data_IF_121282349279
#
_entry.id   IF_121282349279
#
_cell.length_a   1.000
_cell.length_b   1.000
_cell.length_c   1.000
_cell.angle_alpha   90.00
_cell.angle_beta   90.00
_cell.angle_gamma   90.00
#
_symmetry.space_group_name_H-M   'P 1'
#
loop_
_entity.id
_entity.type
_entity.pdbx_description
1 polymer ?
#
# COMPACT_ATOMS: atom_id res chain seq x y z
N UNK A 1 32.02 -9.91 -12.17
CA UNK A 1 31.24 -10.71 -11.38
C UNK A 1 29.95 -9.70 -11.11
N UNK A 2 28.86 -10.50 -11.86
CA UNK A 2 27.77 -9.62 -11.95
C UNK A 2 26.88 -9.43 -9.94
N UNK A 3 27.08 -8.13 -9.46
CA UNK A 3 26.72 -8.74 -7.81
C UNK A 3 24.97 -9.22 -7.90
N UNK A 4 25.14 -9.81 -7.10
CA UNK A 4 23.40 -10.04 -6.94
C UNK A 4 22.67 -9.44 -5.80
N UNK A 5 21.56 -9.25 -6.94
CA UNK A 5 20.45 -8.44 -6.01
C UNK A 5 20.70 -8.28 -4.17
N UNK A 6 20.71 -9.76 -3.78
CA UNK A 6 21.15 -9.66 -2.54
C UNK A 6 22.50 -9.29 -1.76
N UNK A 7 23.43 -8.54 -2.64
CA UNK A 7 24.31 -7.96 -2.00
C UNK A 7 24.15 -6.12 -1.82
N UNK A 8 23.26 -6.02 -2.61
CA UNK A 8 22.86 -4.59 -2.56
C UNK A 8 22.08 -4.18 -1.96
N UNK A 9 21.03 -5.60 -0.80
CA UNK A 9 20.17 -4.99 0.16
C UNK A 9 20.55 -4.13 1.08
N UNK A 10 21.50 -4.19 1.68
CA UNK A 10 22.04 -3.12 2.42
C UNK A 10 22.53 -1.78 2.12
N UNK A 11 22.41 -1.42 1.04
CA UNK A 11 22.38 -0.12 0.17
C UNK A 11 20.76 0.20 0.35
N UNK A 12 20.03 -0.56 0.01
CA UNK A 12 18.24 -0.18 -0.41
C UNK A 12 17.55 -0.36 0.43
N UNK A 13 17.76 -0.78 2.15
CA UNK A 13 17.21 -0.57 3.17
C UNK A 13 17.96 -0.15 4.43
N UNK A 14 17.95 0.91 5.37
CA UNK A 14 18.79 0.90 6.67
C UNK A 14 18.06 -0.36 7.48
N UNK A 15 17.07 -1.18 7.47
CA UNK A 15 16.47 -2.39 8.54
C UNK A 15 17.24 -3.59 8.24
N UNK A 16 17.54 -3.60 9.67
CA UNK A 16 18.53 -4.84 10.15
C UNK A 16 17.42 -6.27 9.20
N UNK A 17 16.28 -5.90 10.26
CA UNK A 17 15.63 -6.65 9.82
C UNK A 17 15.07 -7.55 8.58
N UNK A 18 14.70 -6.01 7.82
CA UNK A 18 14.80 -6.42 6.09
C UNK A 18 15.92 -6.72 5.56
N UNK A 19 16.84 -6.48 5.95
CA UNK A 19 17.91 -7.10 5.31
C UNK A 19 18.75 -8.49 5.44
N UNK A 20 18.06 -9.25 6.22
CA UNK A 20 18.56 -10.61 6.88
C UNK A 20 17.15 -10.82 5.89
N UNK A 21 15.89 -10.47 6.09
CA UNK A 21 15.07 -11.45 5.70
C UNK A 21 14.93 -11.09 4.21
N UNK A 22 15.06 -10.28 3.08
CA UNK A 22 15.09 -10.35 1.74
C UNK A 22 16.30 -10.78 1.16
N UNK A 23 17.82 -11.16 2.30
CA UNK A 23 18.58 -11.72 1.47
C UNK A 23 18.15 -13.21 0.89
N UNK A 24 17.42 -13.54 1.78
CA UNK A 24 17.23 -15.10 0.90
C UNK A 24 15.45 -15.05 0.31
N UNK A 25 15.41 -13.97 -0.19
CA UNK A 25 13.58 -13.71 -0.67
C UNK A 25 13.84 -12.97 -2.34
N UNK A 26 14.16 -14.52 -2.90
CA UNK A 26 14.32 -13.75 -4.63
C UNK A 26 13.37 -13.20 -5.43
N UNK A 27 12.44 -12.68 -4.65
CA UNK A 27 10.89 -12.04 -5.07
C UNK A 27 11.26 -11.02 -5.99
N UNK A 28 12.68 -9.97 -5.26
CA UNK A 28 12.81 -8.93 -6.31
C UNK A 28 13.91 -8.85 -7.20
N UNK A 29 14.26 -10.36 -7.62
CA UNK A 29 15.49 -9.92 -8.77
C UNK A 29 14.79 -9.89 -10.14
N UNK A 30 13.61 -10.44 -10.42
CA UNK A 30 12.95 -9.69 -11.84
C UNK A 30 12.54 -8.12 -12.43
N UNK A 31 12.06 -8.11 -10.98
CA UNK A 31 12.21 -6.03 -11.40
C UNK A 31 13.64 -5.76 -11.16
N UNK A 32 14.61 -6.27 -10.38
CA UNK A 32 16.20 -5.54 -10.27
C UNK A 32 16.30 -5.40 -11.54
N UNK A 33 16.35 -6.67 -12.49
CA UNK A 33 17.09 -7.04 -13.77
C UNK A 33 15.92 -6.52 -14.59
N UNK A 34 15.03 -6.46 -14.97
CA UNK A 34 13.96 -5.43 -15.64
C UNK A 34 14.82 -3.86 -14.88
N UNK A 35 14.71 -3.23 -14.38
CA UNK A 35 14.97 -1.43 -13.38
C UNK A 35 16.19 -1.63 -14.39
N UNK A 36 17.28 -2.36 -14.38
CA UNK A 36 18.72 -2.71 -14.61
C UNK A 36 18.71 -2.37 -15.91
N UNK A 37 17.83 -3.28 -16.93
CA UNK A 37 17.89 -3.42 -18.72
C UNK A 37 17.08 -1.79 -18.91
N UNK A 38 16.09 -1.55 -18.51
CA UNK A 38 15.56 -0.05 -18.51
C UNK A 38 16.32 1.13 -18.38
N UNK A 39 17.06 0.94 -17.26
CA UNK A 39 17.57 2.49 -16.90
C UNK A 39 19.18 2.66 -16.75
N UNK A 40 19.76 1.34 -17.24
CA UNK A 40 20.96 1.31 -16.66
C UNK A 40 21.96 1.87 -15.63
N UNK A 41 22.86 2.30 -15.73
CA UNK A 41 23.79 2.57 -14.88
C UNK A 41 22.49 3.98 -14.00
N UNK A 42 21.79 4.70 -14.81
CA UNK A 42 20.42 5.31 -13.61
C UNK A 42 19.75 4.38 -13.03
N UNK A 43 19.76 3.60 -12.87
CA UNK A 43 18.68 2.48 -11.93
C UNK A 43 18.70 3.15 -10.56
N UNK A 44 19.69 3.76 -10.15
CA UNK A 44 19.99 4.46 -8.54
C UNK A 44 18.66 5.73 -9.10
N UNK A 45 18.82 6.63 -9.83
CA UNK A 45 17.95 7.59 -9.89
C UNK A 45 16.61 6.71 -9.75
N UNK A 46 16.19 6.09 -10.47
CA UNK A 46 15.09 5.22 -10.16
C UNK A 46 14.91 5.03 -8.58
N UNK A 47 15.57 4.03 -7.99
CA UNK A 47 15.08 3.30 -6.28
C UNK A 47 15.21 4.57 -5.84
N UNK A 48 16.02 6.10 -6.20
CA UNK A 48 15.56 7.15 -4.84
C UNK A 48 15.16 8.24 -4.94
N UNK A 49 14.49 7.98 -6.48
CA UNK A 49 13.79 9.37 -7.12
C UNK A 49 12.99 9.20 -7.46
N UNK A 50 11.57 7.56 -7.52
CA UNK A 50 10.56 7.31 -7.63
C UNK A 50 10.02 6.50 -6.36
N UNK A 51 8.72 6.42 -6.19
CA UNK A 51 7.99 5.73 -5.34
C UNK A 51 6.83 5.15 -5.54
N UNK A 52 5.99 4.46 -5.56
CA UNK A 52 4.13 4.40 -5.63
C UNK A 52 3.49 4.22 -4.06
N UNK A 53 1.82 4.81 -4.92
CA UNK A 53 0.99 4.89 -3.97
C UNK A 53 -0.02 4.04 -4.92
N UNK A 54 -0.15 2.82 -4.24
CA UNK A 54 -1.37 2.16 -4.64
C UNK A 54 -2.55 2.06 -3.78
N UNK A 55 -3.58 1.94 -4.33
CA UNK A 55 -4.59 3.32 -4.54
C UNK A 55 -5.60 2.07 -4.13
N UNK A 56 -6.17 1.33 -2.63
CA UNK A 56 -6.92 0.02 -2.40
C UNK A 56 -8.11 0.10 -3.00
N UNK A 57 -8.95 -0.61 -2.76
CA UNK A 57 -10.84 -1.29 -3.29
C UNK A 57 -11.21 -0.55 -2.43
N UNK A 58 -11.26 -0.23 -1.10
CA UNK A 58 -11.74 0.30 -0.41
C UNK A 58 -11.76 2.09 -0.80
N UNK A 59 -10.63 2.36 -0.57
CA UNK A 59 -10.62 3.73 -1.39
C UNK A 59 -11.63 4.41 -2.78
N UNK A 60 -11.30 3.32 -3.90
CA UNK A 60 -11.77 3.66 -4.86
C UNK A 60 -13.34 3.60 -4.46
N UNK A 61 -13.78 2.39 -3.93
CA UNK A 61 -15.53 2.44 -3.49
C UNK A 61 -16.04 3.63 -2.64
N UNK A 62 -15.29 4.48 -1.91
CA UNK A 62 -15.13 5.70 -1.18
C UNK A 62 -14.68 7.02 -2.43
N UNK A 63 -14.31 7.00 -3.41
CA UNK A 63 -14.13 8.31 -3.97
C UNK A 63 -13.00 8.96 -3.43
N UNK A 64 -11.95 8.26 -3.30
CA UNK A 64 -11.09 8.91 -2.76
C UNK A 64 -10.04 9.22 -3.69
N UNK A 65 -9.45 9.11 -4.66
CA UNK A 65 -8.46 9.05 -5.53
C UNK A 65 -8.11 10.53 -5.56
N UNK A 66 -9.04 11.01 -6.17
CA UNK A 66 -9.06 12.59 -5.89
C UNK A 66 -8.48 13.11 -4.83
N UNK A 67 -8.73 12.53 -3.62
CA UNK A 67 -7.78 13.39 -2.27
C UNK A 67 -6.38 12.26 -2.25
N UNK A 68 -6.09 11.98 -2.57
CA UNK A 68 -4.98 11.02 -3.22
C UNK A 68 -3.75 11.85 -3.79
N UNK A 69 -4.39 12.15 -5.12
CA UNK A 69 -3.65 13.02 -6.31
C UNK A 69 -3.31 14.41 -5.46
N UNK A 70 -4.52 14.94 -5.07
CA UNK A 70 -4.18 16.45 -4.30
C UNK A 70 -3.46 16.10 -3.49
N UNK A 71 -2.84 15.62 -2.70
CA UNK A 71 -2.32 14.94 -1.71
C UNK A 71 -0.66 14.90 -2.01
N UNK A 72 -0.59 14.06 -3.28
CA UNK A 72 1.04 13.84 -3.79
C UNK A 72 1.05 15.53 -4.35
N UNK A 73 0.33 16.08 -5.15
CA UNK A 73 0.67 17.51 -5.63
C UNK A 73 1.15 18.40 -4.81
N UNK A 74 0.73 18.64 -3.50
CA UNK A 74 0.72 19.48 -2.38
C UNK A 74 2.33 18.82 -1.82
N UNK A 75 2.72 17.40 -1.79
CA UNK A 75 3.60 17.12 -1.63
C UNK A 75 5.10 17.17 -2.14
N UNK A 76 4.35 17.67 -3.36
CA UNK A 76 5.40 17.86 -4.47
C UNK A 76 6.20 16.47 -5.09
N UNK A 77 5.09 15.24 -5.38
CA UNK A 77 5.36 13.92 -5.66
C UNK A 77 4.23 14.33 -6.90
N UNK A 78 5.34 14.17 -8.18
CA UNK A 78 4.61 14.37 -9.37
C UNK A 78 4.01 12.66 -9.74
N UNK A 79 2.70 12.64 -10.12
CA UNK A 79 2.81 11.48 -10.58
C UNK A 79 3.38 11.52 -12.09
N UNK A 80 3.64 9.93 -12.66
CA UNK A 80 4.47 9.74 -13.53
C UNK A 80 3.76 8.57 -14.59
N UNK A 81 3.08 7.64 -13.90
CA UNK A 81 2.64 6.55 -14.50
C UNK A 81 1.62 6.24 -13.58
N UNK A 82 0.65 5.50 -14.19
CA UNK A 82 -0.40 4.69 -13.66
C UNK A 82 -0.75 3.16 -14.29
N UNK A 83 -0.86 1.73 -13.53
CA UNK A 83 -1.59 0.70 -13.96
C UNK A 83 -2.61 0.23 -12.66
N UNK A 84 -3.90 -0.27 -13.22
CA UNK A 84 -4.75 -1.10 -12.62
C UNK A 84 -3.22 -2.24 -12.48
N UNK A 85 -3.78 -2.70 -11.14
CA UNK A 85 -3.02 -4.01 -10.60
C UNK A 85 -4.07 -5.00 -9.46
N UNK A 86 -4.21 -6.33 -9.85
CA UNK A 86 -5.06 -7.37 -9.18
C UNK A 86 -3.93 -7.62 -7.96
N UNK A 87 -4.49 -7.08 -6.39
CA UNK A 87 -4.01 -7.94 -5.50
C UNK A 87 -4.77 -9.40 -5.05
N UNK A 88 -4.33 -10.00 -5.59
CA UNK A 88 -4.92 -11.53 -5.45
C UNK A 88 -4.24 -12.06 -4.09
N UNK A 89 -5.15 -13.11 -3.23
CA UNK A 89 -4.56 -13.76 -2.18
C UNK A 89 -2.90 -13.83 -2.57
N UNK A 90 -2.46 -14.30 -3.71
CA UNK A 90 -0.90 -14.62 -4.03
C UNK A 90 -0.24 -13.19 -3.48
N UNK A 91 -0.41 -12.03 -4.20
CA UNK A 91 0.34 -10.98 -4.18
C UNK A 91 0.27 -10.80 -2.72
N UNK A 92 -1.63 -10.48 -2.06
CA UNK A 92 -1.48 -9.90 -0.69
C UNK A 92 -0.17 -10.63 0.14
N UNK A 93 -0.60 -12.69 0.28
CA UNK A 93 0.10 -12.70 1.28
C UNK A 93 2.06 -12.31 1.02
N UNK A 94 2.47 -12.35 -0.64
CA UNK A 94 3.68 -11.76 -0.27
C UNK A 94 4.28 -10.42 -0.07
N UNK A 95 3.46 -9.81 -0.32
CA UNK A 95 3.26 -7.95 -0.01
C UNK A 95 3.71 -8.43 1.79
N UNK A 96 2.62 -8.76 2.40
CA UNK A 96 2.83 -8.56 3.88
C UNK A 96 3.20 -9.91 4.58
N UNK A 97 4.18 -10.44 3.96
CA UNK A 97 4.64 -12.03 4.51
C UNK A 97 5.24 -11.79 6.01
N UNK A 98 6.24 -10.70 6.17
CA UNK A 98 6.94 -10.68 6.96
C UNK A 98 6.06 -10.27 8.41
N UNK A 99 4.79 -9.57 7.86
CA UNK A 99 3.66 -8.84 9.58
C UNK A 99 2.58 -9.89 9.23
N UNK A 100 2.49 -10.82 8.45
CA UNK A 100 1.42 -11.92 8.68
C UNK A 100 1.08 -13.10 9.79
N UNK A 101 2.71 -12.70 10.28
CA UNK A 101 2.84 -14.21 11.75
C UNK A 101 1.97 -13.20 12.90
N UNK A 102 2.04 -12.22 12.75
CA UNK A 102 1.04 -11.15 13.69
C UNK A 102 -0.07 -11.00 13.51
N UNK A 103 -0.86 -11.65 12.53
CA UNK A 103 -2.47 -11.29 11.68
C UNK A 103 -3.23 -12.75 12.48
N UNK A 104 -4.46 -12.52 12.86
CA UNK A 104 -5.41 -13.78 12.77
C UNK A 104 -5.65 -13.60 11.31
N UNK A 105 -6.00 -15.28 11.47
CA UNK A 105 -6.30 -15.69 10.08
C UNK A 105 -7.94 -14.94 9.38
N UNK A 106 -9.15 -14.66 10.59
CA UNK A 106 -9.66 -13.61 10.18
C UNK A 106 -9.51 -12.37 9.56
N UNK A 107 -8.40 -11.46 9.67
CA UNK A 107 -7.62 -10.74 9.23
C UNK A 107 -7.14 -10.87 7.74
N UNK A 108 -6.56 -12.19 8.08
CA UNK A 108 -5.91 -12.38 6.62
C UNK A 108 -7.07 -12.43 5.02
N UNK A 109 -8.22 -13.54 5.77
CA UNK A 109 -9.71 -13.85 4.86
C UNK A 109 -10.14 -12.75 4.52
N UNK A 110 -10.19 -11.64 5.49
CA UNK A 110 -11.05 -10.51 5.17
C UNK A 110 -10.22 -9.36 4.34
N UNK A 111 -8.76 -9.58 4.27
CA UNK A 111 -7.78 -8.93 3.27
C UNK A 111 -7.91 -9.50 1.96
N UNK A 112 -8.33 -10.79 1.75
CA UNK A 112 -8.35 -11.53 0.75
C UNK A 112 -9.55 -10.64 -0.08
N UNK A 113 -11.01 -11.01 1.03
CA UNK A 113 -12.35 -10.29 0.64
C UNK A 113 -12.50 -8.74 -0.05
N UNK A 114 -11.99 -8.27 0.81
CA UNK A 114 -11.64 -6.56 0.54
C UNK A 114 -11.26 -6.11 -0.82
N UNK A 115 -9.71 -7.32 -1.35
CA UNK A 115 -8.98 -6.98 -2.13
C UNK A 115 -9.87 -7.98 -3.92
N UNK A 116 -10.62 -8.61 -3.48
CA UNK A 116 -10.92 -8.94 -4.57
C UNK A 116 -12.67 -8.50 -5.14
N UNK A 117 -12.98 -6.90 -4.17
CA UNK A 117 -13.83 -6.44 -4.62
C UNK A 117 -13.86 -5.36 -5.97
N UNK A 118 -12.52 -5.36 -6.18
CA UNK A 118 -11.58 -4.52 -7.39
C UNK A 118 -10.43 -4.70 -7.38
N UNK A 119 -9.74 -4.28 -8.71
CA UNK A 119 -8.29 -4.01 -8.65
C UNK A 119 -7.98 -3.04 -8.22
N UNK A 120 -6.78 -2.80 -7.26
CA UNK A 120 -6.50 -1.70 -7.09
C UNK A 120 -5.66 -0.34 -7.96
N UNK A 121 -5.52 0.74 -8.40
CA UNK A 121 -4.47 1.85 -8.81
C UNK A 121 -3.33 1.89 -8.37
N UNK A 122 -2.11 1.21 -9.53
CA UNK A 122 -0.80 1.81 -8.43
C UNK A 122 -0.96 3.19 -9.39
N UNK A 123 0.09 3.91 -9.05
CA UNK A 123 0.14 5.07 -9.05
C UNK A 123 1.93 5.48 -8.73
N UNK A 124 2.53 5.78 -9.88
CA UNK A 124 3.64 5.86 -10.03
C UNK A 124 4.05 7.33 -9.35
N UNK A 125 4.94 7.45 -8.32
CA UNK A 125 5.19 8.88 -8.21
C UNK A 125 6.78 9.40 -8.40
N UNK A 126 6.95 10.40 -9.05
CA UNK A 126 8.99 10.82 -8.70
C UNK A 126 8.64 12.29 -7.73
N UNK A 127 9.64 12.04 -7.13
CA UNK A 127 9.91 13.20 -6.11
C UNK A 127 10.61 14.55 -6.82
N UNK A 128 10.11 15.51 -6.88
CA UNK A 128 10.31 16.75 -7.30
C UNK A 128 11.58 17.27 -6.41
N UNK A 129 11.46 16.94 -5.24
CA UNK A 129 12.16 17.57 -5.06
C UNK A 129 13.92 16.67 -4.44
N UNK A 130 14.73 16.70 -5.03
CA UNK A 130 15.51 14.98 -5.28
C UNK A 130 16.41 15.32 -3.69
N UNK A 131 16.61 14.46 -2.72
CA UNK A 131 17.51 14.42 -1.82
C UNK A 131 17.97 13.01 -1.38
N UNK A 132 18.81 13.08 0.01
CA UNK A 132 19.57 11.89 0.11
C UNK A 132 18.61 10.82 0.44
N UNK A 133 17.24 11.48 1.31
CA UNK A 133 16.08 10.40 1.84
C UNK A 133 15.30 10.24 0.39
N UNK A 134 15.27 8.50 0.25
CA UNK A 134 14.50 8.39 -0.63
C UNK A 134 13.26 8.79 -0.91
N UNK A 135 12.42 8.91 -1.89
CA UNK A 135 10.90 9.04 -2.35
C UNK A 135 10.20 8.04 -1.76
N UNK A 136 10.47 6.50 -1.30
CA UNK A 136 9.64 6.01 -1.03
C UNK A 136 9.66 5.97 0.43
N UNK A 137 10.90 6.01 1.59
CA UNK A 137 10.65 6.79 2.61
C UNK A 137 9.45 7.96 2.50
N UNK A 138 10.34 9.08 2.19
CA UNK A 138 9.36 10.41 2.16
C UNK A 138 8.17 9.92 2.65
N UNK A 139 7.60 9.23 1.07
CA UNK A 139 5.55 8.54 0.68
C UNK A 139 5.55 8.15 2.01
N UNK A 140 6.50 7.14 2.55
CA UNK A 140 5.52 6.32 3.91
C UNK A 140 5.76 7.06 5.23
N UNK A 141 6.74 7.96 5.33
CA UNK A 141 6.59 9.23 6.62
C UNK A 141 4.86 9.55 6.45
N UNK A 142 4.85 10.33 5.01
CA UNK A 142 3.52 11.11 4.93
C UNK A 142 2.56 10.52 4.86
N UNK A 143 2.20 8.85 4.52
CA UNK A 143 1.42 7.79 4.57
C UNK A 143 0.61 8.43 5.58
N UNK A 144 1.25 7.97 6.82
CA UNK A 144 0.70 7.92 8.13
C UNK A 144 0.50 6.77 8.76
N UNK A 145 1.14 6.45 9.62
CA UNK A 145 0.46 5.13 10.97
C UNK A 145 -1.10 4.55 10.60
N UNK A 146 -0.29 3.46 10.28
CA UNK A 146 -2.25 2.27 10.33
C UNK A 146 -2.90 2.63 11.81
N UNK A 147 -2.37 2.69 12.93
CA UNK A 147 -3.07 2.85 14.22
C UNK A 147 -2.93 4.58 14.51
N UNK A 148 -4.64 4.54 14.42
CA UNK A 148 -4.98 6.15 14.57
C UNK A 148 -4.50 6.85 15.55
N UNK A 149 -3.94 7.35 16.74
CA UNK A 149 -3.28 7.17 18.05
C UNK A 149 -1.82 7.83 17.38
N UNK A 150 -0.82 7.14 16.32
CA UNK A 150 -0.10 7.92 16.15
C UNK A 150 -0.21 8.27 14.58
N UNK A 151 -1.15 8.75 14.58
CA UNK A 151 -1.35 10.25 12.98
C UNK A 151 -1.85 11.38 13.62
N UNK A 152 -1.15 12.21 12.79
CA UNK A 152 -1.42 13.60 12.31
C UNK A 152 -2.17 14.19 11.56
N UNK A 153 -2.74 15.10 11.35
CA UNK A 153 -3.28 15.99 10.70
C UNK A 153 -2.88 16.03 9.35
N UNK A 154 -1.73 15.88 9.17
CA UNK A 154 -1.08 16.06 7.71
C UNK A 154 -0.78 14.83 7.06
N UNK A 155 -1.12 13.29 8.01
CA UNK A 155 -0.69 12.88 7.27
C UNK A 155 -2.29 11.53 6.28
N UNK A 156 -1.86 11.30 5.61
CA UNK A 156 -2.57 10.82 4.31
C UNK A 156 -3.77 9.94 4.32
N UNK A 157 -3.29 9.20 5.72
CA UNK A 157 -4.64 8.08 6.20
C UNK A 157 -5.52 9.06 6.67
N UNK A 158 -4.82 10.35 7.42
CA UNK A 158 -5.92 10.98 8.55
C UNK A 158 -6.77 12.16 7.74
N UNK A 159 -6.43 12.50 6.36
CA UNK A 159 -6.89 13.15 4.97
C UNK A 159 -8.16 12.27 4.45
N UNK A 160 -7.94 11.13 4.54
CA UNK A 160 -8.47 10.25 3.68
C UNK A 160 -9.24 9.25 5.25
N UNK A 161 -9.65 9.69 5.90
CA UNK A 161 -10.64 9.37 7.19
C UNK A 161 -10.42 7.91 7.52
N UNK A 162 -9.21 7.24 6.92
CA UNK A 162 -9.19 6.21 7.75
C UNK A 162 -9.32 5.33 8.68
N UNK A 163 -10.78 4.76 9.63
CA UNK A 163 -11.43 4.66 10.43
C UNK A 163 -10.54 3.27 11.56
N UNK A 164 -9.78 2.40 10.98
CA UNK A 164 -9.05 1.50 11.57
C UNK A 164 -8.18 1.09 10.44
N UNK A 165 -6.69 0.11 10.63
CA UNK A 165 -6.00 -0.74 10.65
C UNK A 165 -6.61 -1.51 9.17
N UNK A 166 -7.66 -2.10 9.17
CA UNK A 166 -7.99 -3.36 8.22
C UNK A 166 -7.70 -2.73 6.80
N UNK A 167 -8.93 -1.73 7.19
CA UNK A 167 -9.18 -0.91 5.88
C UNK A 167 -8.33 0.44 5.76
N UNK A 168 -6.87 -0.12 4.66
CA UNK A 168 -5.80 0.84 5.13
C UNK A 168 -5.77 1.67 3.72
N UNK A 169 -6.66 2.01 2.76
CA UNK A 169 -7.13 2.43 1.59
C UNK A 169 -5.81 2.81 0.47
N UNK A 170 -4.90 2.87 1.31
CA UNK A 170 -3.73 3.27 0.41
C UNK A 170 -2.21 2.25 1.37
N UNK A 171 -1.63 1.74 -0.12
CA UNK A 171 -0.52 1.22 0.43
C UNK A 171 0.88 2.00 0.10
N UNK A 172 1.84 1.83 0.05
CA UNK A 172 3.34 2.44 -0.87
C UNK A 172 3.92 1.62 -0.27
N UNK A 173 5.45 1.49 -0.62
CA UNK A 173 6.59 1.12 -0.06
C UNK A 173 7.34 1.63 1.17
N UNK A 174 8.17 1.05 2.26
CA UNK A 174 8.26 2.04 2.75
C UNK A 174 10.26 2.10 2.76
N UNK A 175 10.57 1.76 1.79
CA UNK A 175 12.37 1.63 1.61
C UNK A 175 12.69 1.38 0.25
N UNK A 176 13.65 1.38 -0.72
CA UNK A 176 14.02 1.30 -1.82
C UNK A 176 13.82 -0.19 -2.27
N UNK A 177 14.12 -1.02 -1.16
CA UNK A 177 14.20 -2.34 -1.07
C UNK A 177 12.77 -2.87 -1.27
N UNK A 178 11.51 -2.20 -0.34
CA UNK A 178 10.68 -2.66 -0.82
C UNK A 178 9.86 -2.10 -2.08
N UNK A 179 9.99 -1.36 -2.64
CA UNK A 179 9.69 -0.82 -3.98
C UNK A 179 10.09 -1.49 -4.78
N UNK A 180 10.86 -1.87 -4.75
CA UNK A 180 11.58 -3.22 -6.16
C UNK A 180 10.89 -4.00 -5.81
N UNK A 181 11.17 -4.83 -4.52
CA UNK A 181 10.18 -5.82 -4.04
C UNK A 181 8.92 -6.23 -4.69
N UNK A 182 7.84 -5.06 -3.83
CA UNK A 182 6.28 -5.46 -4.18
C UNK A 182 6.52 -4.60 -5.74
N UNK A 183 6.88 -4.16 -6.50
CA UNK A 183 6.78 -3.99 -7.86
C UNK A 183 6.99 -5.17 -8.74
N UNK A 184 7.74 -5.91 -8.17
CA UNK A 184 7.98 -7.87 -8.69
C UNK A 184 6.84 -8.29 -8.28
N UNK A 185 6.31 -8.19 -7.11
CA UNK A 185 4.74 -8.98 -6.73
C UNK A 185 3.75 -8.59 -7.49
N UNK A 186 3.55 -7.13 -7.83
CA UNK A 186 2.14 -6.49 -8.21
C UNK A 186 1.87 -6.35 -9.82
N UNK A 187 3.54 -6.68 -10.33
CA UNK A 187 3.04 -6.46 -12.11
C UNK A 187 4.32 -7.64 -12.86
N UNK A 188 3.81 -8.47 -13.00
CA UNK A 188 4.20 -9.85 -14.47
C UNK A 188 5.65 -8.72 -15.43
N UNK A 189 6.33 -9.28 -15.62
CA UNK A 189 7.52 -8.70 -16.76
C UNK A 189 7.19 -7.68 -17.66
N UNK A 190 6.26 -7.65 -18.51
CA UNK A 190 5.74 -6.85 -19.53
C UNK A 190 5.33 -6.00 -18.85
N UNK A 191 4.27 -5.79 -17.93
CA UNK A 191 3.90 -5.14 -17.52
C UNK A 191 4.64 -4.05 -16.93
N UNK A 192 5.63 -4.56 -16.02
CA UNK A 192 6.69 -4.14 -14.88
C UNK A 192 7.32 -3.12 -16.04
N UNK A 193 8.06 -3.82 -17.29
CA UNK A 193 8.65 -3.18 -18.51
C UNK A 193 7.93 -1.78 -18.72
N UNK A 194 6.32 -1.52 -19.20
CA UNK A 194 6.15 -0.91 -19.46
C UNK A 194 5.56 0.32 -18.55
N UNK A 195 5.73 0.03 -17.32
CA UNK A 195 5.87 0.66 -16.36
C UNK A 195 7.14 2.02 -16.24
N UNK A 196 8.15 0.85 -16.08
CA UNK A 196 9.55 1.30 -15.80
C UNK A 196 9.53 2.16 -16.72
N UNK A 197 9.54 1.67 -18.06
CA UNK A 197 9.37 3.05 -19.16
C UNK A 197 8.64 4.26 -19.25
N UNK A 198 7.76 4.21 -19.05
CA UNK A 198 6.95 5.47 -18.75
C UNK A 198 7.64 6.21 -18.00
N UNK A 199 7.91 5.85 -16.44
CA UNK A 199 8.90 6.45 -15.48
C UNK A 199 9.96 6.68 -15.96
N UNK A 200 10.90 6.02 -16.87
CA UNK A 200 11.97 6.79 -17.67
C UNK A 200 11.59 7.88 -18.62
N UNK A 201 10.37 7.90 -19.48
CA UNK A 201 10.02 8.83 -20.54
C UNK A 201 9.72 10.42 -19.87
N UNK A 202 9.17 10.39 -18.70
CA UNK A 202 8.42 11.30 -17.73
C UNK A 202 9.43 12.61 -17.86
N UNK A 203 10.91 12.35 -17.81
CA UNK A 203 11.28 13.95 -17.77
C UNK A 203 10.94 14.91 -18.63
N UNK A 204 10.80 13.63 -20.27
CA UNK A 204 11.26 14.76 -21.40
C UNK A 204 9.10 15.27 -21.29
N UNK A 205 8.14 15.16 -20.30
CA UNK A 205 7.11 15.67 -20.56
C UNK A 205 6.65 16.35 -18.95
N UNK A 206 6.63 17.97 -19.31
CA UNK A 206 5.77 18.88 -18.51
C UNK A 206 5.16 17.95 -17.04
N UNK A 207 5.58 18.29 -16.05
CA UNK A 207 4.83 17.63 -14.85
C UNK A 207 3.40 17.73 -14.81
N UNK A 208 2.33 18.65 -15.37
CA UNK A 208 1.40 19.59 -15.07
C UNK A 208 0.69 18.50 -16.21
N UNK A 209 1.45 18.39 -17.48
CA UNK A 209 0.20 17.09 -18.32
C UNK A 209 0.59 15.69 -17.54
N UNK A 210 1.57 15.38 -17.33
CA UNK A 210 1.35 13.61 -16.56
C UNK A 210 0.55 14.07 -15.55
N UNK A 211 0.81 14.66 -14.41
CA UNK A 211 -0.46 14.56 -13.71
C UNK A 211 -1.37 14.91 -13.69
N UNK A 212 -1.96 15.46 -14.88
CA UNK A 212 -3.02 15.73 -15.27
C UNK A 212 -3.71 14.46 -16.18
N UNK A 213 -2.66 13.95 -16.80
CA UNK A 213 -2.73 12.52 -17.49
C UNK A 213 -3.22 11.30 -16.84
N UNK A 214 -2.56 11.06 -15.74
CA UNK A 214 -2.26 10.26 -14.43
C UNK A 214 -4.04 10.46 -13.45
N UNK A 215 -3.98 11.60 -13.60
CA UNK A 215 -5.40 12.06 -12.78
C UNK A 215 -6.82 11.42 -13.76
N UNK A 216 -6.49 11.95 -14.83
CA UNK A 216 -7.71 11.15 -15.60
C UNK A 216 -7.76 10.04 -15.76
N UNK A 217 -6.98 9.46 -15.65
CA UNK A 217 -7.19 7.61 -16.26
C UNK A 217 -7.47 6.95 -14.43
N UNK A 218 -6.84 7.74 -13.88
CA UNK A 218 -6.65 7.27 -12.03
C UNK A 218 -9.04 7.23 -11.38
N UNK A 219 -9.06 8.87 -12.38
CA UNK A 219 -10.08 8.95 -12.06
C UNK A 219 -11.66 7.96 -13.08
N UNK A 220 -11.00 7.53 -14.16
CA UNK A 220 -11.59 6.86 -15.31
C UNK A 220 -11.63 5.45 -14.81
N UNK A 221 -10.32 4.73 -13.61
CA UNK A 221 -10.63 3.75 -13.28
C UNK A 221 -11.57 3.63 -12.27
N UNK A 222 -10.98 4.62 -10.98
CA UNK A 222 -12.25 4.48 -10.27
C UNK A 222 -13.51 4.50 -10.09
N UNK A 223 -14.57 4.98 -11.94
CA UNK A 223 -15.59 5.54 -11.92
C UNK A 223 -16.12 4.03 -12.09
N UNK A 224 -15.34 2.69 -12.59
CA UNK A 224 -15.76 1.38 -12.75
C UNK A 224 -15.74 0.65 -11.67
N UNK A 225 -15.38 1.27 -10.32
CA UNK A 225 -15.40 0.53 -9.31
C UNK A 225 -17.26 1.10 -8.28
N UNK A 226 -17.33 -0.09 -7.71
CA UNK A 226 -18.69 -0.01 -6.75
C UNK A 226 -18.39 1.21 -5.99
N UNK A 227 -19.28 2.47 -6.15
CA UNK A 227 -19.26 2.95 -4.65
C UNK A 227 -20.09 2.64 -3.91
N UNK A 228 -18.95 2.91 -1.99
CA UNK A 228 -19.81 3.15 -1.10
C UNK A 228 -19.37 3.80 -0.23
N UNK A 229 -20.02 3.96 0.87
CA UNK A 229 -19.48 5.05 1.79
C UNK A 229 -18.57 5.00 2.61
N UNK A 230 -18.00 3.72 2.75
CA UNK A 230 -16.72 3.06 3.93
C UNK A 230 -17.07 3.49 5.05
N UNK A 231 -18.10 4.01 5.85
CA UNK A 231 -18.44 4.01 7.07
C UNK A 231 -19.48 3.34 7.67
N UNK A 232 -19.14 3.16 9.06
CA UNK A 232 -19.32 1.88 9.98
C UNK A 232 -20.55 2.13 10.44
N UNK A 233 -21.27 3.45 11.04
CA UNK A 233 -22.23 4.02 10.92
C UNK A 233 -23.51 3.58 9.99
N UNK A 234 -23.28 4.16 8.84
CA UNK A 234 -24.10 3.96 7.63
C UNK A 234 -24.18 2.77 7.35
N UNK A 235 -23.04 1.78 7.28
CA UNK A 235 -22.97 0.11 6.88
C UNK A 235 -24.05 -0.16 7.40
N UNK A 236 -23.71 -0.36 9.30
CA UNK A 236 -25.04 -0.98 9.92
C UNK A 236 -26.35 -0.37 9.63
N UNK A 237 -26.69 1.05 9.43
CA UNK A 237 -27.98 1.75 8.88
C UNK A 237 -28.67 0.71 7.80
N UNK A 238 -27.54 0.85 6.81
CA UNK A 238 -27.75 0.14 5.65
C UNK A 238 -27.92 -1.71 5.65
N UNK A 239 -27.29 -2.86 6.73
CA UNK A 239 -27.86 -3.55 6.55
C UNK A 239 -29.23 -3.86 7.84
N UNK A 240 -29.08 -3.07 8.63
CA UNK A 240 -30.27 -2.94 8.99
C UNK A 240 -31.86 -2.47 8.31
N UNK A 241 -31.56 -2.04 7.15
CA UNK A 241 -32.80 -1.58 6.53
C UNK A 241 -32.89 -2.83 5.27
N UNK A 242 -32.26 -3.63 4.90
CA UNK A 242 -31.85 -5.00 4.64
C UNK A 242 -32.41 -5.80 4.59
N UNK A 243 -31.88 -6.74 6.12
CA UNK A 243 -32.02 -7.74 6.77
C UNK A 243 -33.38 -7.28 7.88
N UNK A 244 -33.39 -6.13 8.30
CA UNK A 244 -34.23 -5.44 9.37
C UNK A 244 -33.65 -5.80 10.59
N UNK A 245 -34.32 -4.50 11.44
CA UNK A 245 -33.37 -4.12 12.75
C UNK A 245 -33.41 -5.18 13.75
N UNK A 246 -34.96 -6.23 13.54
CA UNK A 246 -35.28 -7.09 14.48
C UNK A 246 -34.27 -8.49 14.27
N UNK A 247 -33.34 -8.77 13.48
CA UNK A 247 -32.42 -9.26 13.43
C UNK A 247 -31.99 -9.90 14.69
N UNK A 248 -31.48 -11.12 14.83
CA UNK A 248 -30.58 -11.24 16.39
C UNK A 248 -29.34 -11.20 16.10
N UNK A 249 -28.86 -11.12 14.66
CA UNK A 249 -27.27 -11.69 14.25
C UNK A 249 -26.94 -9.79 14.15
N UNK A 250 -27.68 -9.02 13.43
CA UNK A 250 -27.49 -7.77 13.54
C UNK A 250 -27.34 -7.30 14.53
N UNK A 251 -28.14 -7.08 15.90
CA UNK A 251 -27.81 -6.85 17.30
C UNK A 251 -26.60 -7.09 17.88
N UNK A 252 -26.36 -8.57 17.74
CA UNK A 252 -25.21 -9.03 18.51
C UNK A 252 -23.72 -8.38 17.52
N UNK A 253 -23.85 -7.77 16.19
CA UNK A 253 -22.90 -7.14 15.89
C UNK A 253 -22.84 -5.50 16.01
N UNK A 254 -24.44 -4.78 16.11
CA UNK A 254 -24.33 -3.88 16.82
C UNK A 254 -23.46 -3.72 18.35
N UNK A 255 -23.65 -4.66 18.83
CA UNK A 255 -23.64 -4.70 20.76
C UNK A 255 -22.28 -5.01 20.90
N UNK A 256 -21.74 -5.53 19.57
CA UNK A 256 -20.04 -6.03 19.63
C UNK A 256 -19.38 -4.59 19.01
N UNK A 257 -19.82 -3.79 18.71
CA UNK A 257 -19.26 -2.68 18.20
C UNK A 257 -19.50 -1.96 19.16
N UNK A 258 -20.53 -1.16 19.62
CA UNK A 258 -20.58 -0.15 20.91
C UNK A 258 -19.83 -1.15 22.13
N UNK A 259 -19.68 -2.29 22.15
CA UNK A 259 -18.54 -2.41 23.38
C UNK A 259 -17.51 -2.61 23.27
N UNK A 260 -16.83 -2.72 21.71
CA UNK A 260 -15.52 -3.03 21.27
C UNK A 260 -15.42 -4.43 21.63
N UNK A 261 -16.18 -5.14 21.38
CA UNK A 261 -16.18 -6.46 21.76
C UNK A 261 -15.47 -7.27 20.22
N UNK A 262 -14.79 -7.97 20.47
CA UNK A 262 -13.80 -9.02 19.39
C UNK A 262 -14.64 -10.19 18.68
N UNK A 263 -15.21 -10.42 17.39
CA UNK A 263 -16.60 -11.52 17.43
C UNK A 263 -15.11 -12.55 15.79
N UNK A 264 -15.41 -13.80 15.94
CA UNK A 264 -15.12 -14.32 14.68
C UNK A 264 -15.42 -13.86 13.33
N UNK A 265 -14.87 -14.09 12.54
CA UNK A 265 -15.16 -13.20 10.78
C UNK A 265 -16.42 -14.34 10.88
N UNK A 266 -16.62 -15.94 10.91
CA UNK A 266 -17.72 -16.43 10.53
C UNK A 266 -18.56 -16.15 10.92
N UNK A 267 -18.87 -15.62 12.19
CA UNK A 267 -20.20 -15.63 12.63
C UNK A 267 -20.34 -13.85 12.20
N UNK A 268 -20.03 -13.38 12.12
CA UNK A 268 -20.11 -11.90 11.23
C UNK A 268 -20.83 -11.82 9.92
N UNK A 269 -19.96 -13.11 9.02
CA UNK A 269 -20.43 -13.39 8.03
C UNK A 269 -22.16 -14.11 8.00
N UNK A 270 -22.37 -14.67 9.01
CA UNK A 270 -23.49 -15.69 9.18
C UNK A 270 -25.05 -14.96 9.57
N UNK A 271 -24.20 -13.50 10.35
CA UNK A 271 -25.32 -12.36 10.82
C UNK A 271 -25.73 -11.86 9.86
N UNK A 272 -24.98 -12.02 8.64
CA UNK A 272 -25.86 -10.97 7.41
C UNK A 272 -26.12 -11.68 6.10
N UNK A 273 -25.95 -13.38 6.35
CA UNK A 273 -26.26 -14.15 5.29
C UNK A 273 -27.48 -14.10 4.77
N UNK A 274 -28.04 -14.37 3.86
CA UNK A 274 -29.09 -14.10 3.09
C UNK A 274 -29.23 -13.11 1.65
N UNK A 275 -27.83 -12.79 0.90
CA UNK A 275 -28.03 -12.36 -0.09
C UNK A 275 -28.21 -11.25 -0.32
N UNK A 276 -29.18 -10.87 0.77
CA UNK A 276 -29.54 -8.99 0.35
C UNK A 276 -28.41 -7.74 0.47
N UNK A 277 -27.29 -8.16 1.40
CA UNK A 277 -26.76 -7.31 1.96
C UNK A 277 -25.72 -6.87 0.79
N UNK A 278 -25.37 -5.51 1.36
CA UNK A 278 -24.12 -5.09 0.23
C UNK A 278 -22.81 -5.42 0.51
N UNK A 279 -21.87 -6.06 -0.28
CA UNK A 279 -20.56 -6.59 0.10
C UNK A 279 -19.87 -5.66 0.69
N UNK A 280 -19.50 -4.27 0.41
CA UNK A 280 -19.00 -3.40 1.12
C UNK A 280 -19.41 -2.94 2.51
N UNK A 281 -20.94 -3.11 2.65
CA UNK A 281 -21.46 -2.89 4.16
C UNK A 281 -20.79 -4.05 4.85
N UNK A 282 -20.93 -5.52 4.55
CA UNK A 282 -20.59 -6.71 5.34
C UNK A 282 -18.69 -6.40 5.74
N UNK A 283 -18.14 -6.15 4.61
CA UNK A 283 -16.82 -5.46 5.04
C UNK A 283 -16.14 -4.57 5.52
N UNK A 284 -17.41 -3.41 5.83
CA UNK A 284 -17.09 -2.68 6.64
C UNK A 284 -17.55 -2.67 8.01
N UNK A 285 -18.28 -3.53 8.52
CA UNK A 285 -18.80 -3.95 9.45
C UNK A 285 -17.67 -5.31 10.16
N UNK A 286 -17.59 -6.29 9.37
CA UNK A 286 -16.26 -7.09 9.70
C UNK A 286 -15.20 -6.71 9.73
N UNK A 287 -14.90 -5.44 9.65
CA UNK A 287 -13.42 -4.62 9.60
C UNK A 287 -13.27 -3.75 10.89
N UNK A 288 -14.56 -3.57 11.46
CA UNK A 288 -14.45 -3.26 13.10
C UNK A 288 -14.85 -4.29 14.39
N UNK A 289 -15.45 -5.42 14.05
CA UNK A 289 -15.47 -6.51 15.03
C UNK A 289 -14.42 -7.44 14.80
N UNK A 290 -13.99 -8.10 13.61
CA UNK A 290 -12.60 -9.12 14.14
C UNK A 290 -12.03 -8.67 15.12
N UNK A 291 -11.40 -9.50 15.13
CA UNK A 291 -9.74 -9.19 16.26
C UNK A 291 -8.68 -9.19 14.75
N UNK A 292 -7.83 -8.21 14.58
CA UNK A 292 -7.16 -7.98 13.81
C UNK A 292 -5.43 -8.82 13.88
N UNK A 293 -5.16 -9.20 15.00
CA UNK A 293 -4.02 -9.25 15.40
C UNK A 293 -3.78 -9.94 16.52
N UNK A 294 -2.79 -10.96 16.58
CA UNK A 294 -2.78 -12.43 17.69
C UNK A 294 -2.66 -11.42 18.79
N UNK A 295 -2.74 -11.35 20.28
CA UNK A 295 -2.40 -11.45 21.27
C UNK A 295 -1.52 -11.54 22.08
N UNK A 296 -0.28 -10.61 21.45
CA UNK A 296 1.41 -10.27 22.15
C UNK A 296 2.18 -11.23 21.23
N UNK A 297 2.11 -11.15 19.73
CA UNK A 297 2.56 -11.60 18.50
C UNK A 297 3.07 -10.19 18.22
N UNK A 298 4.15 -9.89 17.67
CA UNK A 298 5.03 -8.69 17.16
C UNK A 298 5.38 -9.33 15.63
N UNK A 299 5.09 -8.31 14.67
CA UNK A 299 5.59 -8.86 13.27
C UNK A 299 6.87 -9.20 12.95
N UNK A 300 7.39 -10.14 11.82
CA UNK A 300 8.66 -10.32 11.90
C UNK A 300 9.65 -9.00 11.86
N UNK A 301 9.24 -7.82 10.66
CA UNK A 301 9.47 -6.67 10.46
C UNK A 301 8.36 -5.61 10.69
N UNK A 302 8.62 -4.67 11.67
CA UNK A 302 7.93 -3.65 12.03
C UNK A 302 7.73 -2.59 11.18
N UNK A 303 6.79 -2.33 11.02
CA UNK A 303 6.40 -0.53 10.09
C UNK A 303 6.40 -0.19 10.61
N UNK A 304 6.78 0.57 12.23
CA UNK A 304 6.77 1.17 13.27
C UNK A 304 7.52 2.37 13.49
N UNK A 305 9.16 1.80 12.96
CA UNK A 305 9.98 2.76 13.18
C UNK A 305 10.53 4.05 11.99
N UNK A 306 9.55 4.80 10.99
CA UNK A 306 9.44 5.38 10.56
C UNK A 306 10.07 7.17 10.60
N UNK A 307 10.10 7.23 11.97
CA UNK A 307 11.07 8.56 12.09
C UNK A 307 12.66 7.84 11.91
N UNK A 308 12.75 7.11 13.04
CA UNK A 308 14.48 6.16 13.16
C UNK A 308 14.75 6.07 11.61
N UNK A 309 13.93 5.50 10.75
CA UNK A 309 14.26 5.21 9.73
C UNK A 309 14.69 6.02 8.36
N UNK A 310 14.02 7.27 8.37
CA UNK A 310 13.96 8.34 7.86
C UNK A 310 15.53 9.25 8.43
N UNK A 311 15.24 9.25 9.55
CA UNK A 311 16.66 9.90 10.77
C UNK A 311 17.87 9.34 10.09
N UNK A 312 17.88 8.01 9.93
CA UNK A 312 19.11 6.99 9.39
C UNK A 312 19.34 7.29 7.70
N UNK A 313 18.41 7.65 7.02
CA UNK A 313 18.39 7.96 5.45
C UNK A 313 18.85 9.38 5.15
N UNK A 314 18.58 10.03 6.28
CA UNK A 314 19.18 11.34 6.46
C UNK A 314 20.69 11.29 6.56
N UNK A 315 21.07 10.52 7.40
CA UNK A 315 22.32 10.59 7.67
C UNK A 315 23.51 10.14 6.97
N UNK A 316 22.74 8.98 6.12
CA UNK A 316 23.93 7.72 5.59
C UNK A 316 23.16 7.69 4.26
N UNK A 317 22.40 8.41 4.11
CA UNK A 317 21.74 8.09 2.46
C UNK A 317 22.49 8.74 1.26
N UNK A 318 23.26 9.43 1.40
CA UNK A 318 24.69 10.63 0.49
C UNK A 318 25.10 9.33 0.48
N UNK A 319 26.05 8.71 1.48
CA UNK A 319 27.36 7.38 0.93
C UNK A 319 26.23 6.02 0.72
N UNK A 320 25.40 5.81 0.95
CA UNK A 320 23.96 4.69 0.79
C UNK A 320 24.22 4.63 -1.09
N UNK A 321 23.93 5.89 -1.29
CA UNK A 321 23.26 6.62 -2.83
C UNK A 321 24.72 6.10 -3.76
N UNK A 322 25.92 6.82 -3.58
CA UNK A 322 27.04 6.62 -3.96
C UNK A 322 27.53 5.70 -3.79
N UNK A 323 27.54 5.06 -3.01
CA UNK A 323 28.12 3.24 -3.02
C UNK A 323 26.65 2.45 -4.15
N UNK A 324 26.07 2.88 -4.12
CA UNK A 324 25.00 2.16 -4.46
C UNK A 324 25.59 2.52 -6.47
N UNK A 325 25.62 3.82 -6.92
CA UNK A 325 25.94 3.85 -8.09
C UNK A 325 27.45 3.33 -8.73
N UNK A 326 28.63 3.57 -7.48
CA UNK A 326 29.73 2.64 -7.61
C UNK A 326 29.38 1.55 -8.18
N UNK A 327 28.39 0.63 -7.31
CA UNK A 327 28.47 -0.84 -7.34
C UNK A 327 26.94 -1.57 -9.10
N UNK A 328 26.27 -0.40 -9.33
CA UNK A 328 25.93 -0.36 -10.24
C UNK A 328 26.91 0.12 -11.79
N UNK A 329 27.75 0.92 -12.06
CA UNK A 329 28.90 0.64 -12.87
C UNK A 329 29.75 -0.34 -13.15
N UNK A 330 30.27 -1.22 -12.31
CA UNK A 330 30.79 -2.53 -12.29
C UNK A 330 29.88 -3.52 -12.89
N UNK A 331 28.68 -3.48 -12.83
CA UNK A 331 27.88 -4.47 -14.01
C UNK A 331 27.77 -4.01 -15.08
#
# INVERSE_FOLDING_TARGET
MQNEYSELIPLLTVQDAKIQAYRSDFVSEEAWDILCRVWGDRVGEFVYGHSFVLIKPEALARRCSQSVLLFLQKKRLVPVAVTPVSVDRNAAHLIWRFQWNAATVDRVRLTNMVNAQSDSILVMVRDADHGVVPASVKLWGMKGSAHADRRNEQHLRTLLRMHNRMLGFVHTPDEPADLVRDLSILLGGPALVALVRDCAAAPARSAVDLAASVCAEVLRTEAASRKNEIDPARSMARLQDALGRRSPGLRALADAMQSNTKLPLDAVLEAVDGGLAQPWDVLTIASEVIRHDRPGVKPLIDARAVGEVTSRWAEHGAVLKNALDESIHAF
#
